data_IF_644447683129
#
_entry.id   IF_644447683129
#
_cell.length_a   1.000
_cell.length_b   1.000
_cell.length_c   1.000
_cell.angle_alpha   90.00
_cell.angle_beta   90.00
_cell.angle_gamma   90.00
#
_symmetry.space_group_name_H-M   'P 1'
#
loop_
_entity.id
_entity.type
_entity.pdbx_description
1 polymer ?
#
# COMPACT_ATOMS: atom_id res chain seq x y z
N UNK A 1 -14.49 20.56 -28.57
CA UNK A 1 -13.29 19.67 -27.58
C UNK A 1 -13.03 20.26 -25.94
N UNK A 2 -12.57 21.46 -26.04
CA UNK A 2 -11.97 22.40 -25.02
C UNK A 2 -12.92 22.18 -23.74
N UNK A 3 -13.92 22.79 -24.37
CA UNK A 3 -15.48 22.65 -23.24
C UNK A 3 -15.93 21.40 -22.67
N UNK A 4 -15.64 20.61 -22.93
CA UNK A 4 -15.56 19.47 -21.89
C UNK A 4 -15.01 18.86 -21.10
N UNK A 5 -13.56 19.09 -21.51
CA UNK A 5 -12.36 19.17 -20.23
C UNK A 5 -12.91 20.42 -19.38
N UNK A 6 -13.18 21.70 -19.64
CA UNK A 6 -13.98 22.59 -18.44
C UNK A 6 -14.66 22.15 -17.43
N UNK A 7 -15.27 21.04 -18.26
CA UNK A 7 -16.53 20.95 -16.96
C UNK A 7 -16.40 19.48 -16.05
N UNK A 8 -15.24 18.82 -16.37
CA UNK A 8 -14.97 17.90 -15.66
C UNK A 8 -14.70 18.50 -14.28
N UNK A 9 -15.44 17.66 -12.96
CA UNK A 9 -15.66 18.12 -12.10
C UNK A 9 -15.34 17.31 -10.64
N UNK A 10 -15.01 16.12 -11.15
CA UNK A 10 -14.55 14.63 -11.06
C UNK A 10 -13.48 14.14 -11.93
N UNK A 11 -12.35 13.42 -10.78
CA UNK A 11 -11.05 12.77 -11.09
C UNK A 11 -11.40 11.44 -10.35
N UNK A 12 -11.77 10.52 -11.23
CA UNK A 12 -10.92 8.66 -10.63
C UNK A 12 -9.92 8.36 -10.63
N UNK A 13 -9.54 7.92 -9.81
CA UNK A 13 -8.29 7.45 -9.76
C UNK A 13 -7.85 6.08 -9.09
N UNK A 14 -7.38 5.18 -10.07
CA UNK A 14 -7.08 4.51 -8.97
C UNK A 14 -6.09 4.07 -7.90
N UNK A 15 -6.38 2.78 -7.50
CA UNK A 15 -5.52 2.44 -6.33
C UNK A 15 -3.80 3.49 -6.58
N UNK A 16 -3.61 4.04 -5.46
CA UNK A 16 -2.47 4.73 -4.64
C UNK A 16 -1.43 3.77 -4.13
N UNK A 17 -1.89 2.81 -3.54
CA UNK A 17 -1.30 2.17 -2.66
C UNK A 17 0.12 1.54 -3.09
N UNK A 18 1.02 1.14 -2.26
CA UNK A 18 2.40 0.03 -3.05
C UNK A 18 2.11 -0.72 -3.82
N UNK A 19 2.38 -1.13 -5.07
CA UNK A 19 2.55 -2.15 -5.67
C UNK A 19 3.20 -3.46 -5.07
N UNK A 20 2.73 -4.51 -5.26
CA UNK A 20 3.34 -5.50 -4.74
C UNK A 20 3.34 -6.67 -5.78
N UNK A 21 3.28 -8.25 -5.81
CA UNK A 21 3.47 -9.06 -6.64
C UNK A 21 3.26 -8.32 -7.77
N UNK A 22 4.32 -8.44 -8.97
CA UNK A 22 4.09 -8.45 -10.73
C UNK A 22 3.24 -6.83 -11.00
N UNK A 23 3.63 -6.30 -9.97
CA UNK A 23 3.24 -4.32 -9.79
C UNK A 23 1.85 -4.09 -9.78
N UNK A 24 1.21 -4.84 -9.68
CA UNK A 24 -0.29 -4.97 -9.60
C UNK A 24 -0.62 -4.15 -7.78
N UNK A 25 -1.40 -3.04 -8.03
CA UNK A 25 -2.03 -2.54 -6.88
C UNK A 25 -2.91 -3.16 -6.14
N UNK A 26 -3.52 -4.80 -7.03
CA UNK A 26 -4.37 -5.20 -6.06
C UNK A 26 -3.16 -6.62 -5.21
N UNK A 27 -2.52 -6.28 -5.27
CA UNK A 27 -1.32 -6.75 -4.38
C UNK A 27 -0.25 -6.26 -3.65
N UNK A 28 -0.75 -5.03 -3.04
CA UNK A 28 -0.48 -4.46 -2.18
C UNK A 28 -0.33 -4.64 -0.80
N UNK A 29 1.57 -4.28 -0.67
CA UNK A 29 1.79 -4.89 0.74
C UNK A 29 1.08 -3.94 2.39
N UNK A 30 0.10 -2.91 1.49
CA UNK A 30 -0.69 -2.01 2.59
C UNK A 30 -1.76 -1.40 2.09
N UNK A 31 -2.88 -1.50 2.66
CA UNK A 31 -4.56 -1.02 2.53
C UNK A 31 -4.28 0.45 2.87
N UNK A 32 -3.17 1.01 3.88
CA UNK A 32 -3.07 2.43 4.17
C UNK A 32 -1.97 3.25 3.64
N UNK A 33 -0.74 2.31 3.08
CA UNK A 33 0.19 2.91 2.53
C UNK A 33 0.21 3.67 1.39
N UNK A 34 0.67 4.83 1.20
CA UNK A 34 0.87 5.65 0.06
C UNK A 34 1.99 5.24 -0.88
N UNK A 35 1.75 5.00 -2.41
CA UNK A 35 3.02 4.41 -2.92
C UNK A 35 4.09 5.30 -3.34
N UNK A 36 4.99 4.64 -3.26
CA UNK A 36 6.60 5.43 -3.50
C UNK A 36 6.49 5.94 -4.90
N UNK A 37 6.60 5.40 -5.67
CA UNK A 37 6.57 5.69 -6.95
C UNK A 37 5.64 7.20 -7.33
N UNK A 38 4.42 7.38 -6.45
CA UNK A 38 4.33 8.54 -6.83
C UNK A 38 4.64 10.08 -6.07
N UNK A 39 5.99 9.75 -5.40
CA UNK A 39 6.51 11.13 -4.94
C UNK A 39 6.72 11.74 -6.23
N UNK A 40 7.17 12.70 -6.14
CA UNK A 40 7.22 13.75 -6.78
C UNK A 40 9.03 14.34 -6.36
N UNK A 41 9.62 13.80 -7.64
CA UNK A 41 11.37 13.94 -6.81
C UNK A 41 11.82 15.97 -6.85
N UNK A 42 10.98 16.36 -7.81
CA UNK A 42 10.93 17.96 -8.04
C UNK A 42 10.99 18.24 -6.81
N UNK A 43 9.64 18.30 -6.08
CA UNK A 43 9.20 18.81 -4.31
C UNK A 43 10.13 18.42 -3.51
N UNK A 44 11.30 17.54 -3.61
CA UNK A 44 12.28 17.16 -2.85
C UNK A 44 13.49 17.61 -3.30
N UNK A 45 13.45 18.22 -4.67
CA UNK A 45 14.85 19.32 -4.52
C UNK A 45 14.10 20.68 -4.51
N UNK A 46 13.32 21.03 -4.38
CA UNK A 46 12.20 22.43 -3.25
C UNK A 46 12.61 22.37 -2.10
N UNK A 47 12.55 21.65 -1.58
CA UNK A 47 12.75 21.07 -0.17
C UNK A 47 14.72 21.18 0.47
N UNK A 48 15.33 20.87 -0.80
CA UNK A 48 16.43 21.31 -0.60
C UNK A 48 16.89 19.88 0.21
N UNK A 49 16.36 18.68 -0.15
CA UNK A 49 16.62 17.26 -0.04
C UNK A 49 17.14 16.34 -1.21
N UNK A 50 17.24 16.99 -1.92
CA UNK A 50 18.22 16.48 -3.78
C UNK A 50 18.33 17.64 -4.30
N UNK A 51 19.08 17.34 -4.77
CA UNK A 51 20.30 18.45 -5.96
C UNK A 51 18.98 18.10 -7.68
N UNK A 52 19.51 19.07 -7.52
CA UNK A 52 18.73 19.07 -9.06
C UNK A 52 19.65 18.14 -10.18
N UNK A 53 20.81 18.31 -10.11
CA UNK A 53 22.19 17.04 -10.91
C UNK A 53 21.75 15.94 -10.39
N UNK A 54 21.06 15.27 -9.27
CA UNK A 54 20.71 13.83 -8.90
C UNK A 54 19.60 13.38 -9.56
N UNK A 55 18.59 14.27 -10.40
CA UNK A 55 17.66 13.66 -11.11
C UNK A 55 18.30 13.88 -12.39
N UNK A 56 18.49 14.93 -12.96
CA UNK A 56 18.82 15.01 -14.02
C UNK A 56 19.75 14.15 -14.83
N UNK A 57 19.45 13.81 -16.33
CA UNK A 57 20.15 12.61 -16.78
C UNK A 57 19.78 11.30 -16.42
N UNK A 58 19.05 10.85 -15.26
CA UNK A 58 18.35 9.69 -15.62
C UNK A 58 17.76 8.77 -16.55
N UNK A 59 17.52 7.68 -16.18
CA UNK A 59 16.92 6.76 -17.25
C UNK A 59 15.97 5.85 -16.53
N UNK A 60 14.56 6.36 -16.92
CA UNK A 60 13.78 5.65 -16.35
C UNK A 60 13.48 4.56 -17.07
N UNK A 61 13.46 4.04 -18.50
CA UNK A 61 13.20 3.45 -19.63
C UNK A 61 13.53 3.83 -20.86
N UNK A 62 13.39 3.38 -21.51
CA UNK A 62 13.89 3.35 -23.21
C UNK A 62 12.42 3.44 -24.01
N UNK A 63 11.55 3.47 -23.83
CA UNK A 63 10.18 3.47 -24.36
C UNK A 63 9.57 4.10 -23.42
N UNK A 64 8.86 5.45 -23.69
CA UNK A 64 8.20 6.55 -22.96
C UNK A 64 6.41 6.04 -23.02
N UNK A 65 6.58 5.06 -23.72
CA UNK A 65 4.73 4.50 -23.69
C UNK A 65 4.72 3.35 -22.78
N UNK A 66 5.58 2.49 -22.16
CA UNK A 66 5.77 1.83 -21.34
C UNK A 66 6.53 1.97 -19.91
N UNK A 67 6.42 1.53 -18.27
CA UNK A 67 6.39 1.85 -17.62
C UNK A 67 7.80 0.64 -17.06
N UNK A 68 9.08 0.81 -17.42
CA UNK A 68 10.19 -0.21 -16.81
C UNK A 68 9.82 -0.46 -15.12
N UNK A 69 8.85 -0.88 -14.47
CA UNK A 69 9.09 -0.68 -13.43
C UNK A 69 9.89 -0.80 -12.52
N UNK A 70 10.90 -1.70 -12.93
CA UNK A 70 13.25 -2.29 -12.30
C UNK A 70 13.16 -1.18 -12.23
N UNK A 71 13.33 -0.49 -13.49
CA UNK A 71 14.36 0.97 -13.43
C UNK A 71 13.89 1.98 -12.48
N UNK A 72 12.42 2.24 -12.59
CA UNK A 72 11.58 3.31 -11.75
C UNK A 72 12.28 3.11 -10.57
N UNK A 73 11.78 1.74 -9.84
CA UNK A 73 11.89 1.36 -8.57
C UNK A 73 13.49 1.63 -8.26
N UNK A 74 13.92 0.97 -8.72
CA UNK A 74 16.02 1.10 -8.41
C UNK A 74 15.98 2.11 -8.30
N UNK A 75 15.77 3.44 -8.93
CA UNK A 75 16.03 4.86 -9.58
C UNK A 75 15.43 5.46 -7.95
N UNK A 76 14.11 5.12 -7.92
CA UNK A 76 13.09 5.77 -7.15
C UNK A 76 13.79 5.76 -5.43
N UNK A 77 14.26 4.42 -5.15
CA UNK A 77 14.33 4.20 -3.96
C UNK A 77 15.89 4.75 -4.09
N UNK A 78 17.00 4.72 -4.43
CA UNK A 78 18.24 5.12 -4.56
C UNK A 78 17.94 6.85 -4.03
N UNK A 79 17.28 7.21 -4.49
CA UNK A 79 16.58 8.60 -4.56
C UNK A 79 16.13 9.39 -3.48
N UNK A 80 15.33 8.55 -3.16
CA UNK A 80 14.48 8.51 -1.73
C UNK A 80 15.51 8.08 -0.23
N UNK A 81 16.29 7.62 -0.76
CA UNK A 81 17.50 6.97 0.36
C UNK A 81 18.00 8.13 0.37
N UNK A 82 18.67 9.10 -0.63
CA UNK A 82 19.48 9.72 -0.75
C UNK A 82 19.03 11.47 -0.08
N UNK A 83 17.48 11.32 -0.22
CA UNK A 83 17.01 12.52 0.25
C UNK A 83 16.81 11.98 1.79
N UNK A 84 16.44 11.44 2.80
CA UNK A 84 16.46 10.77 3.93
C UNK A 84 17.45 11.14 4.49
N UNK A 85 18.73 10.98 4.06
CA UNK A 85 19.86 11.21 4.71
C UNK A 85 20.34 12.87 5.13
N UNK A 86 19.06 13.56 4.20
CA UNK A 86 19.55 15.16 4.27
C UNK A 86 18.28 15.34 4.98
N UNK A 87 17.17 14.86 4.89
CA UNK A 87 15.95 15.35 6.11
C UNK A 87 16.50 15.07 7.40
N UNK A 88 15.49 16.55 7.96
CA UNK A 88 15.55 16.32 9.03
C UNK A 88 14.12 16.90 9.71
N UNK A 89 14.12 15.88 11.04
CA UNK A 89 13.06 15.55 11.67
C UNK A 89 12.20 17.16 12.21
N UNK A 90 11.35 17.54 11.80
CA UNK A 90 10.59 18.76 12.32
C UNK A 90 9.11 18.21 13.18
N UNK A 91 8.55 19.64 13.34
CA UNK A 91 7.44 19.48 13.97
C UNK A 91 6.20 18.27 13.54
N UNK A 92 5.97 19.25 12.28
CA UNK A 92 4.98 18.62 11.17
C UNK A 92 5.02 16.78 10.70
N UNK A 93 6.73 16.85 11.04
CA UNK A 93 6.71 15.22 10.34
C UNK A 93 6.74 14.68 12.02
N UNK A 94 7.09 15.03 13.18
CA UNK A 94 6.45 14.14 14.44
C UNK A 94 4.85 14.19 14.43
N UNK A 95 4.30 14.93 14.39
CA UNK A 95 2.98 15.18 14.57
C UNK A 95 2.01 13.97 13.56
N UNK A 96 3.35 14.15 12.07
CA UNK A 96 2.56 12.89 10.74
C UNK A 96 2.89 11.71 11.76
N UNK A 97 3.69 11.27 12.48
CA UNK A 97 4.34 9.86 12.78
C UNK A 97 3.08 9.33 13.95
N UNK A 98 3.13 10.64 15.03
CA UNK A 98 2.11 10.48 16.01
C UNK A 98 0.61 9.85 15.33
N UNK A 99 -0.05 11.12 14.86
CA UNK A 99 -1.01 10.69 14.08
C UNK A 99 -1.50 9.46 13.40
N UNK A 100 -0.51 8.89 12.53
CA UNK A 100 -0.82 8.25 11.58
C UNK A 100 0.49 6.47 12.39
N UNK A 101 0.55 6.49 13.76
CA UNK A 101 1.61 5.49 14.24
C UNK A 101 0.42 4.23 14.30
N UNK A 102 -0.99 4.06 14.31
CA UNK A 102 -1.83 2.73 14.80
C UNK A 102 -1.76 2.10 13.48
N UNK A 103 -1.05 2.75 11.90
CA UNK A 103 -0.76 1.55 10.82
C UNK A 103 0.45 1.59 10.42
N UNK A 104 1.11 3.23 10.19
CA UNK A 104 2.56 3.22 10.07
C UNK A 104 3.49 2.33 10.50
N UNK A 105 3.03 2.29 12.17
CA UNK A 105 4.75 1.62 12.93
C UNK A 105 4.89 0.06 12.14
N UNK A 106 3.86 -0.59 12.50
CA UNK A 106 3.15 -1.97 11.50
C UNK A 106 3.80 -1.35 10.50
N UNK A 107 3.38 -1.04 9.70
CA UNK A 107 3.84 -1.08 7.89
C UNK A 107 5.35 -0.52 7.87
N UNK A 108 6.28 0.06 8.74
CA UNK A 108 7.42 0.83 8.49
C UNK A 108 8.37 -0.56 9.04
N UNK A 109 7.52 -0.88 10.12
CA UNK A 109 8.72 -2.56 10.57
C UNK A 109 8.72 -3.55 9.70
N UNK A 110 7.32 -3.92 8.69
CA UNK A 110 6.89 -5.14 8.27
C UNK A 110 7.58 -4.93 7.14
N UNK A 111 8.12 -3.87 6.32
CA UNK A 111 9.06 -2.77 5.37
C UNK A 111 10.01 -3.29 5.66
N UNK A 112 10.93 -3.05 6.36
CA UNK A 112 11.92 -3.40 6.88
C UNK A 112 12.40 -4.76 7.05
N UNK A 113 11.58 -5.51 7.89
CA UNK A 113 11.95 -6.79 7.73
C UNK A 113 11.79 -7.64 6.16
N UNK A 114 11.22 -7.43 5.78
CA UNK A 114 10.66 -7.28 4.15
C UNK A 114 11.86 -7.09 3.00
N UNK A 115 12.72 -6.21 3.43
CA UNK A 115 13.32 -5.65 2.75
C UNK A 115 15.15 -6.50 2.99
N UNK A 116 14.97 -6.75 4.59
CA UNK A 116 16.09 -7.65 4.59
C UNK A 116 16.27 -8.78 4.72
N UNK A 117 15.24 -9.33 4.26
CA UNK A 117 14.56 -10.54 3.67
C UNK A 117 14.64 -10.55 2.32
N UNK A 118 14.95 -10.09 1.71
CA UNK A 118 15.22 -9.67 -0.30
C UNK A 118 13.85 -9.71 -0.41
N UNK A 119 12.94 -9.02 -0.26
CA UNK A 119 11.55 -8.87 -0.80
C UNK A 119 10.71 -10.22 -0.19
N UNK A 120 11.13 -11.41 0.14
CA UNK A 120 10.28 -12.31 0.43
C UNK A 120 9.14 -12.24 1.03
N UNK A 121 8.68 -13.03 0.74
CA UNK A 121 7.22 -12.98 1.27
C UNK A 121 6.93 -13.38 2.67
N UNK A 122 6.48 -12.66 2.88
CA UNK A 122 6.39 -13.06 5.23
C UNK A 122 6.26 -14.20 5.92
N UNK A 123 5.50 -14.86 4.70
CA UNK A 123 4.99 -16.37 4.84
C UNK A 123 6.11 -16.94 4.86
N UNK A 124 7.51 -16.98 4.38
CA UNK A 124 8.52 -17.56 4.37
C UNK A 124 9.74 -16.88 5.22
N UNK A 125 9.50 -15.82 5.94
CA UNK A 125 10.72 -15.55 7.11
C UNK A 125 9.81 -16.32 8.06
N UNK A 126 11.42 -16.43 8.86
CA UNK A 126 11.84 -16.99 10.15
C UNK A 126 10.36 -17.59 10.87
N UNK A 127 10.14 -18.08 11.84
CA UNK A 127 9.00 -18.66 12.50
C UNK A 127 8.62 -16.93 13.29
N UNK A 128 9.98 -17.05 13.85
CA UNK A 128 10.20 -15.96 14.94
C UNK A 128 9.05 -14.82 14.73
N UNK A 129 9.68 -14.10 13.52
CA UNK A 129 9.26 -13.28 12.94
C UNK A 129 7.52 -12.94 12.27
N UNK A 130 7.33 -14.37 11.55
CA UNK A 130 6.67 -14.85 11.26
C UNK A 130 5.02 -14.77 12.02
N UNK A 131 5.63 -14.98 13.62
CA UNK A 131 4.40 -15.16 14.44
C UNK A 131 4.48 -13.61 15.49
N UNK A 132 5.66 -12.99 14.75
CA UNK A 132 5.59 -11.81 16.03
C UNK A 132 6.21 -11.63 17.19
N UNK A 133 6.88 -12.45 17.60
CA UNK A 133 7.42 -12.41 19.04
C UNK A 133 7.55 -11.53 19.28
N UNK A 134 6.86 -10.28 20.37
CA UNK A 134 7.78 -9.62 21.06
C UNK A 134 9.09 -8.95 20.76
N UNK A 135 10.19 -10.31 21.45
CA UNK A 135 11.38 -9.93 22.00
C UNK A 135 12.11 -9.85 20.36
N UNK A 136 11.51 -10.83 19.28
CA UNK A 136 12.49 -10.64 17.81
C UNK A 136 12.06 -9.13 17.34
N UNK A 137 10.94 -9.04 17.08
CA UNK A 137 11.03 -7.35 16.82
C UNK A 137 11.27 -6.56 17.30
N UNK A 138 11.52 -6.39 18.94
CA UNK A 138 12.05 -5.22 19.65
C UNK A 138 13.50 -5.60 18.83
N UNK A 139 13.85 -6.52 19.14
CA UNK A 139 15.74 -6.58 18.75
C UNK A 139 15.85 -6.10 17.39
N UNK A 140 15.13 -6.45 16.23
CA UNK A 140 15.23 -6.15 15.33
C UNK A 140 14.82 -4.65 14.62
N UNK A 141 13.78 -3.77 15.75
CA UNK A 141 13.68 -2.49 15.66
C UNK A 141 14.82 -1.55 16.21
N UNK A 142 15.56 -2.44 17.16
CA UNK A 142 16.97 -1.82 17.54
C UNK A 142 17.91 -1.67 16.73
N UNK A 143 18.15 -2.74 16.21
CA UNK A 143 19.18 -3.21 14.43
C UNK A 143 18.95 -2.20 13.52
N UNK A 144 17.62 -2.19 13.45
CA UNK A 144 17.47 -1.71 11.99
C UNK A 144 16.51 -0.31 11.76
N UNK A 145 16.35 0.56 13.09
CA UNK A 145 15.65 1.84 13.52
C UNK A 145 15.67 2.81 12.00
N UNK A 146 17.28 2.50 11.43
CA UNK A 146 17.08 3.46 10.32
C UNK A 146 16.10 3.19 9.21
N UNK A 147 16.40 1.84 8.92
CA UNK A 147 15.11 1.19 7.83
C UNK A 147 13.70 1.36 7.94
N UNK A 148 13.80 1.80 9.55
CA UNK A 148 12.29 1.54 9.69
C UNK A 148 11.79 3.43 9.18
N UNK A 149 12.79 3.85 10.00
CA UNK A 149 12.45 5.56 9.79
C UNK A 149 12.11 6.12 8.60
N UNK A 150 13.32 5.44 7.66
CA UNK A 150 13.18 5.91 5.81
C UNK A 150 11.94 5.73 5.46
N UNK A 151 11.38 4.36 6.07
CA UNK A 151 9.58 3.87 5.38
C UNK A 151 8.61 4.89 5.99
N UNK A 152 8.99 5.24 7.08
CA UNK A 152 8.06 6.34 7.54
C UNK A 152 8.67 8.12 7.27
N UNK A 153 9.93 8.35 6.99
CA UNK A 153 9.84 9.57 5.70
C UNK A 153 9.59 9.30 4.54
N UNK A 154 8.99 8.22 3.99
CA UNK A 154 8.77 7.60 2.68
C UNK A 154 7.25 8.07 2.78
N UNK A 155 6.84 7.49 3.82
CA UNK A 155 5.17 8.16 3.65
C UNK A 155 4.58 9.26 4.15
N UNK A 156 5.81 10.25 4.56
CA UNK A 156 5.61 11.73 5.15
C UNK A 156 5.61 12.43 3.86
N UNK A 157 6.43 12.16 2.87
CA UNK A 157 6.60 12.73 2.25
C UNK A 157 5.22 12.45 1.08
N UNK A 158 5.30 11.12 0.67
CA UNK A 158 3.79 11.07 -0.16
C UNK A 158 2.46 11.34 0.82
N UNK A 159 2.18 11.66 1.96
CA UNK A 159 1.45 12.70 1.90
C UNK A 159 1.25 13.85 2.11
N UNK A 160 2.13 14.67 2.53
CA UNK A 160 2.39 15.64 2.24
C UNK A 160 1.99 16.46 0.87
N UNK A 161 3.06 15.51 -0.48
CA UNK A 161 2.52 15.64 -1.15
C UNK A 161 0.97 15.50 -1.94
N UNK A 162 0.32 14.31 -1.66
CA UNK A 162 -0.76 13.79 -1.61
C UNK A 162 -1.75 15.12 -1.47
N UNK A 163 -1.68 15.44 -0.12
CA UNK A 163 -2.34 16.29 0.54
C UNK A 163 -2.60 17.52 -0.50
N UNK A 164 -1.31 18.15 -0.59
CA UNK A 164 -1.17 19.08 -1.38
C UNK A 164 -1.63 19.22 -2.82
N UNK A 165 -1.80 18.44 -3.35
CA UNK A 165 -2.50 18.16 -4.81
C UNK A 165 -3.89 17.87 -4.89
N UNK A 166 -4.52 17.02 -3.39
CA UNK A 166 -5.91 17.07 -3.28
C UNK A 166 -6.44 18.92 -3.29
N UNK A 167 -5.97 19.35 -1.84
CA UNK A 167 -6.30 21.16 -2.06
C UNK A 167 -6.36 21.77 -3.33
N UNK A 168 -5.16 21.01 -3.72
CA UNK A 168 -5.57 22.17 -4.85
C UNK A 168 -6.10 21.58 -5.92
N UNK A 169 -6.64 20.44 -6.33
CA UNK A 169 -7.41 19.91 -7.43
C UNK A 169 -9.27 20.57 -6.45
N UNK A 170 -9.42 20.04 -4.94
CA UNK A 170 -10.66 20.71 -4.24
C UNK A 170 -10.61 22.47 -4.57
N UNK A 171 -9.56 23.41 -4.01
CA UNK A 171 -9.75 24.52 -4.79
C UNK A 171 -10.15 25.43 -6.21
N UNK A 172 -9.57 24.15 -6.97
CA UNK A 172 -10.36 24.11 -8.80
C UNK A 172 -11.92 23.75 -8.69
N UNK A 173 -12.15 23.18 -7.44
CA UNK A 173 -13.67 23.02 -7.74
C UNK A 173 -13.89 21.37 -8.16
N UNK A 174 -12.83 20.51 -8.11
CA UNK A 174 -12.16 19.21 -8.70
C UNK A 174 -12.61 18.30 -7.79
N UNK A 175 -13.46 17.30 -7.63
CA UNK A 175 -13.19 16.09 -6.58
C UNK A 175 -12.96 15.11 -6.73
N UNK A 176 -12.12 14.18 -6.31
CA UNK A 176 -11.60 12.89 -6.46
C UNK A 176 -12.15 12.03 -5.63
N UNK A 177 -11.96 11.16 -6.82
CA UNK A 177 -12.69 9.71 -6.24
C UNK A 177 -11.72 8.70 -6.19
N UNK A 178 -11.59 8.11 -5.23
CA UNK A 178 -10.84 6.80 -5.11
C UNK A 178 -11.23 5.95 -5.09
N UNK A 179 -10.23 4.60 -5.20
CA UNK A 179 -10.78 3.82 -5.66
C UNK A 179 -10.57 2.35 -5.04
N UNK A 180 -11.00 1.68 -4.37
CA UNK A 180 -9.84 0.54 -3.04
C UNK A 180 -10.60 -0.87 -3.28
N UNK A 181 -9.60 -1.64 -3.37
CA UNK A 181 -10.18 -2.81 -3.61
C UNK A 181 -10.44 -3.63 -2.23
N UNK A 182 -11.45 -4.22 -2.50
CA UNK A 182 -12.14 -5.18 -1.35
C UNK A 182 -11.06 -5.74 -0.39
N UNK A 183 -10.31 -6.73 -1.08
CA UNK A 183 -9.66 -7.88 -0.60
C UNK A 183 -7.86 -7.04 -0.12
N UNK A 184 -7.94 -7.61 1.02
CA UNK A 184 -6.34 -7.30 1.43
C UNK A 184 -5.38 -8.16 0.39
N UNK A 185 -4.37 -7.96 0.15
CA UNK A 185 -2.84 -9.36 -0.47
C UNK A 185 -2.47 -9.93 0.98
N UNK A 186 -2.25 -11.15 0.69
CA UNK A 186 -2.07 -12.43 1.21
C UNK A 186 -0.52 -11.42 2.05
N UNK A 187 0.18 -11.03 1.19
CA UNK A 187 1.94 -10.72 1.11
C UNK A 187 2.14 -9.27 1.50
N UNK A 188 1.06 -8.41 3.31
CA UNK A 188 0.71 -7.46 3.32
C UNK A 188 1.30 -7.09 5.35
N UNK A 189 1.21 -6.09 5.24
CA UNK A 189 1.35 -5.37 6.78
C UNK A 189 -0.25 -6.24 7.30
N UNK A 190 -1.17 -5.62 6.89
CA UNK A 190 -2.26 -5.85 7.05
C UNK A 190 -2.57 -7.17 7.73
N UNK A 191 -2.58 -8.26 6.61
CA UNK A 191 -2.39 -9.88 7.19
C UNK A 191 -1.57 -10.26 7.85
N UNK A 192 -0.26 -10.08 7.91
CA UNK A 192 0.66 -10.33 8.95
C UNK A 192 0.47 -9.74 10.45
N UNK A 193 -0.27 -8.54 10.63
CA UNK A 193 -0.49 -7.83 11.87
C UNK A 193 -1.79 -8.32 12.24
N UNK A 194 -2.61 -8.84 11.40
CA UNK A 194 -4.15 -9.08 12.11
C UNK A 194 -4.50 -10.14 11.31
N UNK A 195 -4.11 -11.80 11.57
CA UNK A 195 -4.14 -12.98 10.76
C UNK A 195 -5.50 -13.42 11.09
N UNK A 196 -5.65 -12.91 12.35
CA UNK A 196 -7.04 -13.40 13.26
C UNK A 196 -8.20 -12.90 12.25
N UNK A 197 -8.06 -11.72 11.46
CA UNK A 197 -9.13 -10.96 10.64
C UNK A 197 -9.44 -11.75 9.18
N UNK A 198 -8.27 -12.49 8.88
CA UNK A 198 -8.95 -13.59 7.89
C UNK A 198 -8.72 -15.24 7.75
N UNK A 199 -9.48 -15.87 6.95
CA UNK A 199 -9.42 -17.04 6.95
C UNK A 199 -8.02 -18.36 6.77
N UNK A 200 -7.40 -17.63 7.75
CA UNK A 200 -6.17 -18.06 7.89
C UNK A 200 -5.53 -19.37 9.29
N UNK A 201 -5.18 -20.60 8.88
CA UNK A 201 -4.64 -21.11 10.21
C UNK A 201 -4.04 -21.06 11.10
N UNK A 202 -3.38 -22.04 12.28
CA UNK A 202 -2.92 -21.89 12.93
C UNK A 202 -1.77 -21.82 12.72
N UNK A 203 -1.00 -21.82 11.77
CA UNK A 203 0.27 -22.05 10.77
C UNK A 203 0.86 -21.29 10.49
N UNK A 204 -0.59 -20.02 9.75
CA UNK A 204 -0.25 -18.86 9.40
C UNK A 204 -0.49 -18.82 7.64
N UNK A 205 -1.05 -20.12 7.34
CA UNK A 205 -1.35 -20.45 5.94
C UNK A 205 -2.89 -19.77 5.48
N UNK A 206 -3.31 -19.27 4.45
CA UNK A 206 -4.83 -18.98 4.07
C UNK A 206 -5.37 -20.79 3.89
N UNK A 207 -6.32 -20.72 4.28
CA UNK A 207 -7.53 -21.87 3.86
C UNK A 207 -8.55 -21.92 2.76
N UNK A 208 -8.77 -20.76 2.58
CA UNK A 208 -9.38 -20.44 1.45
C UNK A 208 -9.04 -18.60 1.15
N UNK A 209 -8.97 -18.57 -0.51
CA UNK A 209 -9.01 -17.01 -1.16
C UNK A 209 -10.27 -17.20 -1.91
N UNK A 210 -9.53 -16.02 -2.67
CA UNK A 210 -10.70 -15.10 -3.30
C UNK A 210 -10.22 -15.27 -5.01
N UNK A 211 -11.41 -15.03 -5.63
CA UNK A 211 -11.36 -15.72 -7.05
C UNK A 211 -12.87 -15.40 -7.72
N UNK A 212 -12.92 -15.76 -8.91
CA UNK A 212 -14.30 -15.65 -9.50
C UNK A 212 -14.32 -17.21 -10.29
N UNK A 213 -15.79 -18.14 -10.45
CA UNK A 213 -15.69 -19.24 -10.89
C UNK A 213 -15.72 -18.92 -12.26
N UNK A 214 -15.74 -19.97 -13.12
CA UNK A 214 -15.43 -20.11 -14.32
C UNK A 214 -17.19 -19.43 -14.94
N UNK A 215 -16.13 -18.65 -16.39
CA UNK A 215 -17.54 -17.57 -16.58
C UNK A 215 -17.22 -17.60 -18.65
N UNK A 216 -17.77 -16.76 -19.09
CA UNK A 216 -17.83 -16.48 -20.73
C UNK A 216 -16.37 -15.77 -20.85
N UNK A 217 -15.85 -15.25 -19.89
CA UNK A 217 -14.16 -14.61 -20.06
C UNK A 217 -13.08 -15.28 -20.30
N UNK A 218 -13.09 -16.08 -18.84
CA UNK A 218 -12.32 -17.06 -18.46
C UNK A 218 -12.68 -18.32 -18.29
N UNK A 219 -12.80 -19.51 -19.02
CA UNK A 219 -13.14 -21.06 -18.91
C UNK A 219 -12.84 -21.93 -17.59
N UNK A 220 -11.48 -21.33 -17.20
CA UNK A 220 -11.15 -21.89 -15.52
C UNK A 220 -11.06 -20.93 -14.21
N UNK A 221 -12.21 -19.80 -14.52
CA UNK A 221 -12.09 -19.04 -13.19
C UNK A 221 -11.31 -17.68 -13.20
N UNK A 222 -11.39 -17.50 -11.93
CA UNK A 222 -9.48 -16.50 -11.47
C UNK A 222 -9.72 -16.79 -10.23
N UNK A 223 -8.40 -17.14 -10.16
CA UNK A 223 -7.85 -17.24 -8.90
C UNK A 223 -7.32 -16.10 -7.96
N UNK A 224 -7.52 -15.13 -7.39
CA UNK A 224 -6.80 -14.05 -6.99
C UNK A 224 -6.10 -14.51 -5.81
N UNK A 225 -5.85 -15.28 -5.06
CA UNK A 225 -5.46 -15.63 -4.00
C UNK A 225 -5.01 -14.63 -2.77
N UNK A 226 -5.94 -13.46 -2.84
CA UNK A 226 -6.38 -12.99 -1.55
C UNK A 226 -7.12 -13.56 -0.52
N UNK A 227 -6.51 -13.72 0.79
CA UNK A 227 -7.39 -14.11 1.66
C UNK A 227 -8.54 -13.48 2.28
N UNK A 228 -9.38 -14.72 2.31
CA UNK A 228 -10.62 -14.16 2.33
C UNK A 228 -10.90 -13.49 3.98
N UNK A 229 -12.15 -12.97 4.24
CA UNK A 229 -12.02 -12.16 5.73
C UNK A 229 -13.06 -13.31 6.32
N UNK A 230 -12.41 -13.64 7.65
CA UNK A 230 -13.06 -13.57 8.91
C UNK A 230 -14.19 -13.32 9.68
N UNK A 231 -15.34 -12.78 8.79
CA UNK A 231 -16.27 -12.11 8.83
C UNK A 231 -17.11 -12.02 10.45
N UNK A 232 -17.19 -12.99 10.85
CA UNK A 232 -17.79 -13.50 12.11
C UNK A 232 -16.14 -12.52 13.89
N UNK A 233 -15.01 -13.16 13.08
CA UNK A 233 -14.02 -12.33 14.13
C UNK A 233 -13.83 -10.96 13.53
N UNK A 234 -14.35 -10.44 12.59
CA UNK A 234 -14.06 -8.94 12.65
C UNK A 234 -15.41 -8.30 13.10
N UNK A 235 -16.85 -8.83 13.33
CA UNK A 235 -18.03 -8.68 13.95
C UNK A 235 -17.84 -8.66 15.64
N UNK A 236 -17.14 -9.36 16.00
CA UNK A 236 -16.47 -9.35 17.36
C UNK A 236 -15.51 -8.51 17.99
N UNK A 237 -14.99 -7.99 16.48
CA UNK A 237 -14.13 -6.90 16.86
C UNK A 237 -14.50 -5.70 16.84
N UNK A 238 -15.84 -5.57 16.13
CA UNK A 238 -16.54 -4.04 15.70
C UNK A 238 -16.45 -3.62 14.52
N UNK A 239 -15.43 -4.65 13.55
CA UNK A 239 -15.72 -4.29 12.19
C UNK A 239 -14.22 -2.88 11.83
N UNK A 240 -13.53 -2.85 13.40
CA UNK A 240 -12.63 -1.69 13.32
C UNK A 240 -11.54 -1.72 12.26
N UNK A 241 -11.39 -2.65 11.73
CA UNK A 241 -9.97 -2.87 10.66
C UNK A 241 -10.93 -1.91 9.53
N UNK A 242 -12.14 -2.33 9.25
CA UNK A 242 -12.68 -2.18 8.08
C UNK A 242 -12.95 -0.46 8.26
N UNK A 243 -13.39 0.10 9.41
CA UNK A 243 -14.09 1.34 10.02
C UNK A 243 -12.73 2.33 9.47
N UNK A 244 -11.40 1.68 10.06
CA UNK A 244 -10.58 2.56 10.08
C UNK A 244 -10.24 2.42 8.41
N UNK A 245 -9.79 2.03 7.43
CA UNK A 245 -9.91 1.84 6.45
C UNK A 245 -10.60 2.58 5.66
N UNK A 246 -11.96 2.71 5.69
CA UNK A 246 -12.84 3.44 5.43
C UNK A 246 -12.61 5.03 5.71
N UNK A 247 -12.40 5.00 6.69
CA UNK A 247 -11.79 6.45 7.82
C UNK A 247 -10.99 7.16 6.71
N UNK A 248 -9.60 6.36 6.56
CA UNK A 248 -8.38 5.99 6.51
C UNK A 248 -9.02 7.11 4.53
N UNK A 249 -9.46 6.22 4.09
CA UNK A 249 -9.81 6.37 2.41
C UNK A 249 -10.44 7.71 2.33
N UNK A 250 -11.69 8.09 3.41
CA UNK A 250 -12.38 9.44 3.12
C UNK A 250 -11.42 10.57 3.76
N UNK A 251 -10.32 10.35 4.28
CA UNK A 251 -9.56 11.58 4.68
C UNK A 251 -8.74 11.65 2.91
N UNK A 252 -8.51 10.78 2.51
CA UNK A 252 -7.29 11.17 1.32
C UNK A 252 -8.50 11.24 0.21
N UNK A 253 -9.95 11.14 -0.02
CA UNK A 253 -10.45 11.08 -1.00
C UNK A 253 -12.05 12.25 -0.71
N UNK A 254 -12.44 12.71 -2.31
CA UNK A 254 -13.99 13.43 -1.55
C UNK A 254 -15.07 12.00 -1.49
N UNK A 255 -14.97 10.93 -2.29
CA UNK A 255 -15.34 10.14 -2.75
C UNK A 255 -15.03 8.55 -3.03
N UNK A 256 -15.37 7.56 -2.44
CA UNK A 256 -14.59 6.16 -2.08
C UNK A 256 -15.59 5.47 -2.73
N UNK A 257 -15.14 4.69 -3.73
CA UNK A 257 -15.37 3.89 -4.39
C UNK A 257 -15.22 2.39 -3.61
N UNK A 258 -15.72 1.28 -3.51
CA UNK A 258 -15.31 -0.41 -3.31
C UNK A 258 -15.71 -1.01 -4.65
N UNK A 259 -14.47 -1.28 -5.07
CA UNK A 259 -14.45 -2.39 -6.04
C UNK A 259 -14.90 -3.81 -5.58
N UNK A 260 -15.35 -4.44 -6.36
CA UNK A 260 -16.10 -5.83 -6.12
C UNK A 260 -17.27 -5.71 -5.05
N UNK A 261 -18.08 -5.14 -4.57
CA UNK A 261 -18.39 -4.28 -3.34
C UNK A 261 -19.29 -5.34 -3.23
N UNK A 262 -20.08 -6.26 -4.02
CA UNK A 262 -20.88 -7.64 -3.86
C UNK A 262 -20.37 -8.55 -2.71
N UNK A 263 -18.99 -8.48 -2.27
CA UNK A 263 -18.40 -9.89 -1.51
C UNK A 263 -18.95 -9.44 -0.41
N UNK A 264 -19.05 -8.09 0.01
CA UNK A 264 -19.93 -7.82 1.53
C UNK A 264 -21.38 -8.74 1.72
N UNK A 265 -21.67 -8.89 0.53
CA UNK A 265 -23.04 -10.20 0.84
C UNK A 265 -22.53 -11.73 0.74
N UNK A 266 -21.83 -11.59 -0.85
CA UNK A 266 -21.40 -13.30 -1.28
C UNK A 266 -20.61 -13.08 -2.20
N UNK A 267 -19.43 -13.94 -1.97
CA UNK A 267 -18.46 -13.97 -2.35
C UNK A 267 -17.98 -15.40 -2.68
N UNK A 268 -17.32 -15.79 -4.18
CA UNK A 268 -17.10 -17.29 -4.38
C UNK A 268 -15.37 -17.49 -3.86
N UNK A 269 -15.45 -18.62 -3.02
CA UNK A 269 -14.53 -19.25 -2.10
C UNK A 269 -13.90 -20.12 -2.34
N UNK A 270 -12.33 -20.34 -2.54
CA UNK A 270 -11.70 -21.17 -3.46
C UNK A 270 -11.18 -21.57 -2.54
N UNK A 271 -10.41 -23.35 -2.48
CA UNK A 271 -9.39 -23.90 -1.44
C UNK A 271 -8.22 -22.84 -1.44
N UNK A 272 -7.40 -22.81 -0.34
CA UNK A 272 -5.87 -22.00 -1.04
C UNK A 272 -5.00 -22.93 -1.63
N UNK A 273 -5.40 -24.35 -2.02
CA UNK A 273 -4.34 -25.32 -2.33
C UNK A 273 -4.78 -25.88 -4.04
N UNK A 274 -6.12 -24.74 -4.44
CA UNK A 274 -6.53 -25.48 -5.63
C UNK A 274 -5.23 -24.26 -6.64
N UNK A 275 -5.55 -24.78 -7.88
CA UNK A 275 -4.37 -24.36 -8.85
C UNK A 275 -5.59 -23.59 -10.15
N UNK A 276 -7.03 -23.57 -10.05
CA UNK A 276 -7.69 -23.21 -10.57
C UNK A 276 -8.98 -22.91 -9.94
N UNK A 277 -9.91 -21.48 -10.48
CA UNK A 277 -10.97 -21.29 -10.04
C UNK A 277 -12.33 -22.38 -9.87
#
# INVERSE_FOLDING_TARGET
LHTAYRRQRQMCIRDRHPTGYADSPYQSPSAFAGNPLLIDLWELVELGLLAPDDIKGREYGEDPSTVDYEKVIAQKKELLRKAFFSFKEDVSYLAFIQEQSWWLEDYALFMAIKQHNELRSWMTWDKELRFRKPEVLAAFKEEHIEDIKFHRFVQYMFFTQWNKLKAYANKNGISIIGDIPIYAAMDSADVWVNPKLFTIDISLRPTLVAGVPPDYFSPTGQLWGNPLYDWDAMERDGYNWWLSRIDHAMKLYDMVRIDHFRAFDTYYAIPADATTA
#
